data_IF_185092708057
#
_entry.id   IF_185092708057
#
_cell.length_a   1.000
_cell.length_b   1.000
_cell.length_c   1.000
_cell.angle_alpha   90.00
_cell.angle_beta   90.00
_cell.angle_gamma   90.00
#
_symmetry.space_group_name_H-M   'P 1'
#
loop_
_entity.id
_entity.type
_entity.pdbx_description
1 polymer ?
#
# COMPACT_ATOMS: atom_id res chain seq x y z
N UNK A 1 -1.89 7.74 -27.62
CA UNK A 1 -1.97 7.08 -26.38
C UNK A 1 -2.41 5.33 -26.32
N UNK A 2 -1.98 4.81 -25.69
CA UNK A 2 -1.99 3.15 -25.57
C UNK A 2 -2.27 2.89 -24.62
N UNK A 3 -3.13 1.48 -24.08
CA UNK A 3 -3.10 0.40 -22.85
C UNK A 3 -1.95 0.42 -22.40
N UNK A 4 -0.94 0.15 -23.15
CA UNK A 4 0.10 0.07 -22.12
C UNK A 4 1.20 0.84 -21.19
N UNK A 5 0.95 2.28 -21.90
CA UNK A 5 1.48 3.03 -20.53
C UNK A 5 0.25 3.03 -19.54
N UNK A 6 -0.44 2.67 -19.42
CA UNK A 6 -1.71 2.77 -18.14
C UNK A 6 -1.35 1.56 -17.12
N UNK A 7 -0.19 0.17 -17.95
CA UNK A 7 -0.26 -1.18 -17.07
C UNK A 7 1.07 -1.08 -16.63
N UNK A 8 2.20 0.28 -16.54
CA UNK A 8 3.41 0.12 -16.09
C UNK A 8 3.14 1.71 -15.21
N UNK A 9 3.74 1.78 -13.86
CA UNK A 9 4.25 2.72 -13.30
C UNK A 9 4.86 3.74 -13.76
N UNK A 10 4.63 5.14 -13.49
CA UNK A 10 4.90 6.58 -14.16
C UNK A 10 6.73 6.12 -13.79
N UNK A 11 7.44 6.59 -14.71
CA UNK A 11 8.79 6.62 -14.19
C UNK A 11 9.22 7.22 -12.95
N UNK A 12 10.24 6.64 -12.18
CA UNK A 12 10.78 7.06 -11.07
C UNK A 12 9.96 7.14 -10.08
N UNK A 13 8.58 6.20 -10.09
CA UNK A 13 7.26 5.66 -8.97
C UNK A 13 7.58 4.12 -8.87
N UNK A 14 6.74 4.18 -7.59
CA UNK A 14 6.14 2.59 -7.36
C UNK A 14 4.45 2.54 -7.62
N UNK A 15 4.09 1.96 -8.03
CA UNK A 15 2.62 1.55 -7.92
C UNK A 15 1.92 0.45 -7.44
N UNK A 16 0.98 0.41 -6.37
CA UNK A 16 0.48 -0.44 -6.70
C UNK A 16 -1.28 -1.16 -6.94
N UNK A 17 -1.52 -2.06 -8.08
CA UNK A 17 -2.21 -2.31 -8.39
C UNK A 17 -3.31 -3.61 -8.36
N UNK A 18 -4.67 -3.85 -8.09
CA UNK A 18 -5.45 -4.73 -8.58
C UNK A 18 -6.28 -5.25 -9.12
N UNK A 19 -6.59 -5.60 -10.16
CA UNK A 19 -7.50 -5.75 -10.98
C UNK A 19 -7.75 -4.78 -11.71
N UNK A 20 -6.80 -4.43 -12.03
CA UNK A 20 -6.85 -2.80 -13.12
C UNK A 20 -6.61 -1.83 -12.59
N UNK A 21 -7.21 -1.89 -11.10
CA UNK A 21 -6.97 -0.26 -10.26
C UNK A 21 -5.87 0.10 -10.06
N UNK A 22 -5.60 1.15 -10.06
CA UNK A 22 -4.54 1.73 -9.87
C UNK A 22 -4.91 2.23 -8.00
N UNK A 23 -3.92 1.34 -6.92
CA UNK A 23 -4.71 1.15 -5.73
C UNK A 23 -3.69 2.68 -5.15
N UNK A 24 -2.54 2.40 -5.61
CA UNK A 24 -1.51 3.78 -4.61
C UNK A 24 -0.25 3.92 -5.82
N UNK A 25 -0.04 5.66 -5.70
CA UNK A 25 1.31 5.91 -7.06
C UNK A 25 2.04 6.71 -6.23
N UNK A 26 3.46 6.36 -6.23
CA UNK A 26 4.24 7.43 -5.22
C UNK A 26 5.71 7.39 -5.70
N UNK A 27 6.80 8.35 -6.08
CA UNK A 27 7.74 8.36 -6.20
C UNK A 27 8.56 8.68 -4.80
N UNK A 28 7.74 9.15 -3.46
CA UNK A 28 8.09 9.39 -2.11
C UNK A 28 7.47 8.29 -1.07
N UNK A 29 7.60 6.58 -1.51
CA UNK A 29 7.39 5.72 -0.91
C UNK A 29 8.90 5.27 0.09
N UNK A 30 8.74 4.70 1.26
CA UNK A 30 9.47 4.17 2.24
C UNK A 30 9.61 2.59 2.12
N UNK A 31 10.77 2.12 1.91
CA UNK A 31 11.16 0.63 1.73
C UNK A 31 11.84 0.56 3.40
N UNK A 32 10.93 -0.59 3.99
CA UNK A 32 11.19 -1.37 5.04
C UNK A 32 11.04 -2.94 4.69
N UNK A 33 12.29 -3.61 5.38
CA UNK A 33 12.06 -5.27 4.82
C UNK A 33 11.39 -5.51 3.45
N UNK A 34 11.86 -4.79 2.75
CA UNK A 34 11.44 -5.47 1.09
C UNK A 34 9.95 -4.77 0.95
N UNK A 35 9.03 -4.38 1.53
CA UNK A 35 7.79 -3.33 1.66
C UNK A 35 7.85 -1.92 1.21
N UNK A 36 6.94 -1.35 0.27
CA UNK A 36 7.06 0.28 -0.31
C UNK A 36 5.90 0.58 0.92
N UNK A 37 6.35 1.61 1.48
CA UNK A 37 4.94 1.87 2.34
C UNK A 37 4.56 3.21 1.48
N UNK A 38 3.31 3.37 1.22
CA UNK A 38 3.01 4.66 0.26
C UNK A 38 2.31 6.08 1.10
N UNK A 39 2.83 6.79 0.90
CA UNK A 39 2.32 8.19 1.87
C UNK A 39 0.83 8.13 1.52
N UNK A 40 0.20 8.82 2.82
CA UNK A 40 -1.38 8.68 2.83
C UNK A 40 -2.02 9.44 1.57
N UNK A 41 -1.82 10.39 1.08
CA UNK A 41 -2.50 11.22 0.23
C UNK A 41 -1.90 10.80 -1.38
N UNK A 42 -0.67 9.84 -1.20
CA UNK A 42 -1.08 9.04 -2.73
C UNK A 42 -1.87 7.47 -3.08
N UNK A 43 -2.50 7.05 -1.65
CA UNK A 43 -3.26 6.27 -1.70
C UNK A 43 -4.73 6.50 -2.03
N UNK A 44 -5.49 5.65 -2.79
CA UNK A 44 -6.62 5.80 -3.11
C UNK A 44 -7.65 4.97 -1.95
N UNK A 45 -7.97 6.06 -0.78
CA UNK A 45 -8.88 5.46 -0.08
C UNK A 45 -10.15 4.80 0.11
N UNK A 46 -10.75 5.56 -1.43
CA UNK A 46 -12.26 4.45 -1.87
C UNK A 46 -12.03 3.32 -2.03
N UNK A 47 -10.89 2.86 -2.51
CA UNK A 47 -10.68 1.07 -2.53
C UNK A 47 -10.79 0.34 -1.21
N UNK A 48 -9.81 1.22 -0.39
CA UNK A 48 -9.81 0.62 1.14
C UNK A 48 -10.87 0.09 2.06
N UNK A 49 -10.88 -0.81 2.86
CA UNK A 49 -12.15 -0.30 3.96
C UNK A 49 -11.31 -1.16 4.92
N UNK A 50 -11.65 -0.49 6.59
CA UNK A 50 -11.19 -1.18 7.40
C UNK A 50 -11.27 -2.50 7.81
N UNK A 51 -10.81 -2.93 8.26
CA UNK A 51 -10.67 -4.47 9.13
C UNK A 51 -10.24 -4.66 10.39
N UNK A 52 -11.10 -5.21 10.96
CA UNK A 52 -11.07 -5.61 12.53
C UNK A 52 -9.22 -6.12 12.74
N UNK A 53 -8.82 -7.26 11.78
CA UNK A 53 -7.45 -7.35 11.94
C UNK A 53 -6.52 -7.02 12.42
N UNK A 54 -5.88 -6.82 12.98
CA UNK A 54 -4.57 -5.88 13.65
C UNK A 54 -3.30 -7.19 13.58
N UNK A 55 -2.16 -6.48 13.74
CA UNK A 55 -0.82 -7.74 14.44
C UNK A 55 0.14 -6.93 15.26
N UNK A 56 0.63 -7.72 15.83
CA UNK A 56 1.81 -6.87 16.56
C UNK A 56 3.07 -7.22 16.07
N UNK A 57 4.09 -6.11 15.67
CA UNK A 57 5.49 -6.48 15.27
C UNK A 57 6.38 -5.91 16.54
N UNK A 58 7.30 -6.61 17.11
CA UNK A 58 8.11 -5.84 18.07
C UNK A 58 8.86 -5.34 18.14
N UNK A 59 9.29 -4.53 16.41
CA UNK A 59 10.03 -3.55 16.51
C UNK A 59 9.77 -2.24 15.87
N UNK A 60 8.38 -2.94 15.27
CA UNK A 60 7.54 -1.77 14.71
C UNK A 60 6.86 -0.87 15.41
N UNK A 61 6.01 -2.05 16.19
CA UNK A 61 4.61 -1.82 16.38
C UNK A 61 3.45 -2.67 16.14
N UNK A 62 2.14 -1.69 16.46
CA UNK A 62 1.04 -2.31 15.66
C UNK A 62 0.53 -2.23 14.50
N UNK A 63 -0.19 -3.10 13.75
CA UNK A 63 -0.20 -2.66 12.43
C UNK A 63 -1.79 -2.99 12.65
N UNK A 64 -2.33 -1.92 11.62
CA UNK A 64 -3.83 -1.83 11.39
C UNK A 64 -4.15 -2.88 10.08
N UNK A 65 -5.02 -3.44 9.60
CA UNK A 65 -5.34 -3.93 8.15
C UNK A 65 -6.28 -3.30 7.51
N UNK A 66 -5.66 -3.32 6.39
CA UNK A 66 -7.11 -2.91 5.65
C UNK A 66 -7.55 -3.67 4.43
N UNK A 67 -8.81 -4.08 4.18
CA UNK A 67 -8.83 -4.66 3.19
C UNK A 67 -9.33 -3.88 1.60
N UNK A 68 -8.86 -4.57 0.19
CA UNK A 68 -9.05 -3.83 -0.73
C UNK A 68 -10.22 -3.73 -1.62
N UNK A 69 -11.46 -3.22 -2.16
CA UNK A 69 -12.49 -3.30 -2.58
C UNK A 69 -12.63 -3.14 -4.29
N UNK A 70 -12.62 -2.95 -4.72
CA UNK A 70 -12.69 -3.01 -6.37
C UNK A 70 -13.99 -3.81 -6.78
N UNK A 71 -14.78 -2.61 -7.05
CA UNK A 71 -16.34 -3.22 -7.49
C UNK A 71 -17.22 -3.90 -6.70
N UNK A 72 -17.17 -5.31 -7.38
CA UNK A 72 -17.83 -6.22 -6.16
C UNK A 72 -17.24 -6.87 -5.36
N UNK A 73 -15.56 -6.70 -5.90
CA UNK A 73 -14.78 -8.02 -5.44
C UNK A 73 -13.67 -7.46 -3.93
N UNK A 74 -13.74 -7.96 -2.87
CA UNK A 74 -12.64 -7.64 -1.90
C UNK A 74 -11.67 -8.65 -1.84
N UNK A 75 -10.47 -7.96 -1.51
CA UNK A 75 -9.70 -8.76 -1.34
C UNK A 75 -9.21 -8.50 0.19
N UNK A 76 -9.37 -9.36 1.13
CA UNK A 76 -9.43 -8.99 2.76
C UNK A 76 -7.80 -9.04 3.48
N UNK A 77 -7.92 -8.18 4.00
CA UNK A 77 -6.63 -7.80 4.83
C UNK A 77 -5.59 -7.79 3.44
N UNK A 78 -5.28 -7.26 2.89
CA UNK A 78 -4.80 -6.95 1.42
C UNK A 78 -3.54 -5.31 1.65
N UNK A 79 -3.68 -5.23 2.72
CA UNK A 79 -3.06 -3.77 2.96
C UNK A 79 -2.81 -3.34 4.29
N UNK A 80 -1.96 -2.50 4.92
CA UNK A 80 -1.66 -2.61 6.61
C UNK A 80 -0.87 -0.90 6.61
N UNK A 81 -0.91 -0.71 7.68
CA UNK A 81 -0.17 0.86 7.91
C UNK A 81 -0.15 0.32 9.44
N UNK A 82 0.63 1.47 10.17
CA UNK A 82 1.17 1.29 11.50
C UNK A 82 0.78 3.13 11.94
N UNK A 83 -0.07 3.35 12.33
CA UNK A 83 -0.71 4.59 12.82
C UNK A 83 0.43 5.43 13.98
N UNK A 84 0.69 4.15 15.17
CA UNK A 84 2.12 4.89 16.07
C UNK A 84 2.82 3.61 15.73
N UNK A 85 4.20 3.77 14.76
CA UNK A 85 5.49 3.11 15.59
C UNK A 85 6.17 3.43 16.04
N UNK A 86 6.86 2.36 16.29
CA UNK A 86 8.22 2.73 17.03
C UNK A 86 9.53 4.05 16.89
N UNK A 87 9.70 4.23 17.26
CA UNK A 87 10.40 5.55 16.87
C UNK A 87 11.68 5.22 16.13
N UNK A 88 12.37 4.14 15.74
CA UNK A 88 12.97 3.84 14.75
C UNK A 88 12.52 3.51 13.78
N UNK A 89 11.33 3.59 13.49
CA UNK A 89 10.43 3.31 12.08
C UNK A 89 9.46 4.46 11.81
N UNK A 90 9.64 5.44 12.82
CA UNK A 90 8.33 6.36 12.56
C UNK A 90 7.75 6.96 11.19
N UNK A 91 8.95 6.61 10.11
CA UNK A 91 9.08 7.48 9.10
C UNK A 91 7.72 6.69 8.08
N UNK A 92 7.28 5.37 8.69
CA UNK A 92 6.55 4.64 8.25
C UNK A 92 4.85 4.82 8.74
N UNK A 93 5.21 6.11 9.61
CA UNK A 93 4.16 6.22 9.99
C UNK A 93 2.38 6.51 9.36
N UNK A 94 1.14 5.88 9.67
CA UNK A 94 -0.12 6.68 8.70
C UNK A 94 0.44 6.16 7.03
N UNK A 95 1.77 5.25 6.48
CA UNK A 95 2.07 4.89 5.22
C UNK A 95 1.56 3.35 5.05
N UNK A 96 0.46 3.64 3.99
CA UNK A 96 -0.06 1.95 3.70
C UNK A 96 1.06 0.85 2.81
N UNK A 97 1.59 -0.12 3.31
CA UNK A 97 2.12 -1.31 2.40
C UNK A 97 0.43 -2.65 1.90
N UNK A 98 1.37 -2.75 0.62
CA UNK A 98 0.33 -4.00 0.07
C UNK A 98 1.27 -5.16 0.26
N UNK A 99 0.27 -6.49 0.22
CA UNK A 99 0.58 -7.73 -0.38
C UNK A 99 0.06 -8.46 -0.92
N UNK A 100 -0.04 -9.54 -1.01
CA UNK A 100 -0.91 -10.61 -1.73
C UNK A 100 -1.13 -10.33 -2.82
N UNK A 101 -1.92 -10.27 -3.62
CA UNK A 101 -2.93 -10.16 -4.76
C UNK A 101 -2.52 -9.06 -5.07
N UNK A 102 -2.14 -7.81 -4.44
CA UNK A 102 -1.64 -6.73 -5.11
C UNK A 102 -0.77 -6.32 -6.04
N UNK A 103 -0.44 -6.37 -6.92
CA UNK A 103 0.71 -6.09 -7.23
C UNK A 103 1.42 -4.86 -7.05
N UNK A 104 3.20 -4.99 -7.20
CA UNK A 104 3.57 -3.57 -6.82
C UNK A 104 4.86 -3.90 -7.39
N UNK A 105 5.03 -2.83 -8.17
CA UNK A 105 5.83 -2.41 -9.25
C UNK A 105 6.54 -1.61 -9.18
N UNK A 106 7.86 -1.79 -8.94
CA UNK A 106 8.85 -0.26 -8.52
C UNK A 106 9.46 0.15 -10.05
N UNK A 107 9.43 1.31 -10.09
CA UNK A 107 9.74 2.05 -11.63
C UNK A 107 10.87 3.10 -11.05
N UNK A 108 11.31 3.07 -9.74
CA UNK A 108 12.22 4.41 -9.69
C UNK A 108 13.47 4.25 -10.03
#
# INVERSE_FOLDING_TARGET
>A
MTAASRDRPHPGTVRATWRGVVLAESADTVDVEGNHYFPSDSVRWECLVESPTTSLCVWKGRARYLSVAVDDEVLPDAAWYYPRPWPLVRRIADRVAFWGDVRVEDRR
#
